data_IF_767672725277
#
_entry.id   IF_767672725277
#
_cell.length_a   1.000
_cell.length_b   1.000
_cell.length_c   1.000
_cell.angle_alpha   90.00
_cell.angle_beta   90.00
_cell.angle_gamma   90.00
#
_symmetry.space_group_name_H-M   'P 1'
#
loop_
_entity.id
_entity.type
_entity.pdbx_description
1 polymer ?
#
# COMPACT_ATOMS: atom_id res chain seq x y z
N UNK A 1 7.08 28.81 37.58
CA UNK A 1 5.24 28.35 37.31
C UNK A 1 5.15 26.97 36.87
N UNK A 2 4.43 26.31 37.00
CA UNK A 2 4.35 24.70 36.21
C UNK A 2 3.22 25.30 35.02
N UNK A 3 4.32 24.90 33.77
CA UNK A 3 3.15 25.10 32.45
C UNK A 3 1.90 24.40 32.07
N UNK A 4 1.47 25.04 31.91
CA UNK A 4 0.01 24.36 31.79
C UNK A 4 0.29 23.23 30.71
N UNK A 5 0.88 22.98 29.64
CA UNK A 5 2.10 21.64 28.61
C UNK A 5 2.17 20.73 29.58
N UNK A 6 2.80 21.08 30.80
CA UNK A 6 2.74 19.85 31.76
C UNK A 6 2.19 19.16 32.66
N UNK A 7 0.52 19.98 32.34
CA UNK A 7 -0.74 19.13 32.70
C UNK A 7 -1.66 18.55 32.12
N UNK A 8 -1.14 18.29 30.69
CA UNK A 8 -1.99 17.65 29.62
C UNK A 8 -1.42 16.26 29.30
N UNK A 9 -2.55 15.56 28.96
CA UNK A 9 -2.32 14.08 29.02
C UNK A 9 -0.97 13.66 28.14
N UNK A 10 -0.37 13.41 28.23
CA UNK A 10 0.69 12.62 27.38
C UNK A 10 0.31 12.33 26.54
N UNK A 11 -0.49 11.23 25.69
CA UNK A 11 -1.47 10.59 24.58
C UNK A 11 -1.53 11.95 23.73
N UNK A 12 -2.21 13.11 24.44
CA UNK A 12 -2.72 14.10 23.39
C UNK A 12 -1.69 15.30 23.42
N UNK A 13 -0.30 15.22 23.82
CA UNK A 13 0.96 15.79 24.13
C UNK A 13 1.73 16.54 22.63
N UNK A 14 1.50 15.42 22.09
CA UNK A 14 2.30 15.40 21.07
C UNK A 14 1.15 16.05 19.57
N UNK A 15 -0.13 15.10 19.99
CA UNK A 15 -0.93 15.85 19.04
C UNK A 15 -1.18 17.61 19.06
N UNK A 16 -1.59 18.01 20.27
CA UNK A 16 -1.66 19.34 20.26
C UNK A 16 -0.42 20.34 19.91
N UNK A 17 1.13 19.69 20.45
CA UNK A 17 1.77 20.28 19.62
C UNK A 17 2.26 20.48 18.59
N UNK A 18 1.73 19.18 17.54
CA UNK A 18 1.87 19.53 16.24
C UNK A 18 0.59 20.42 15.29
N UNK A 19 -0.82 20.40 16.32
CA UNK A 19 -1.74 21.34 15.95
C UNK A 19 -0.98 23.17 16.29
N UNK A 20 -0.25 23.31 17.54
CA UNK A 20 0.05 24.51 17.62
C UNK A 20 1.47 25.06 16.63
N UNK A 21 2.14 24.12 15.91
CA UNK A 21 3.36 24.10 15.15
C UNK A 21 2.46 24.60 13.72
N UNK A 22 1.38 23.89 13.30
CA UNK A 22 0.96 23.87 12.33
C UNK A 22 0.15 25.68 12.02
N UNK A 23 -0.62 25.41 13.36
CA UNK A 23 -1.46 26.97 13.76
C UNK A 23 -0.86 28.44 13.56
N UNK A 24 0.84 27.90 13.81
CA UNK A 24 1.83 29.30 13.79
C UNK A 24 2.56 29.24 12.76
N UNK A 25 1.97 28.01 11.35
CA UNK A 25 2.71 28.63 10.11
C UNK A 25 1.83 30.40 9.43
N UNK A 26 0.59 30.03 10.18
CA UNK A 26 -0.11 31.74 9.78
C UNK A 26 -0.40 32.35 10.75
N UNK A 27 1.02 32.95 11.64
CA UNK A 27 1.03 33.96 12.16
C UNK A 27 1.12 35.01 11.81
N UNK A 28 0.94 35.29 10.35
CA UNK A 28 1.19 36.58 9.69
C UNK A 28 -0.34 36.62 9.45
N UNK A 29 -0.75 35.89 9.22
CA UNK A 29 -2.59 36.35 9.05
C UNK A 29 -2.78 36.51 10.54
N UNK A 30 -3.55 35.90 11.56
CA UNK A 30 -4.01 36.04 12.55
C UNK A 30 -3.20 37.41 13.18
N UNK A 31 -2.01 37.56 13.19
CA UNK A 31 -1.23 39.07 13.51
C UNK A 31 -1.72 39.95 13.10
N UNK A 32 -2.53 40.34 11.78
CA UNK A 32 -3.29 41.06 11.37
C UNK A 32 -4.54 41.14 12.11
N UNK A 33 -5.27 40.66 12.83
CA UNK A 33 -6.58 40.63 12.81
C UNK A 33 -7.16 41.68 13.90
N UNK A 34 -8.12 42.04 14.17
CA UNK A 34 -8.41 42.46 14.99
C UNK A 34 -8.45 42.16 16.11
N UNK A 35 -8.91 40.70 16.39
CA UNK A 35 -8.70 39.97 17.49
C UNK A 35 -7.66 38.44 17.56
N UNK A 36 -6.63 38.47 17.80
CA UNK A 36 -5.43 37.41 17.60
C UNK A 36 -6.08 36.72 18.24
N UNK A 37 -6.69 36.47 19.23
CA UNK A 37 -6.67 35.44 19.97
C UNK A 37 -7.90 34.67 19.26
N UNK A 38 -9.27 35.29 19.12
CA UNK A 38 -10.53 34.42 17.79
C UNK A 38 -9.95 34.26 16.42
N UNK A 39 -8.52 34.92 15.91
CA UNK A 39 -8.33 34.29 14.81
C UNK A 39 -7.37 33.34 14.40
N UNK A 40 -6.64 33.31 15.61
CA UNK A 40 -5.60 32.01 15.79
C UNK A 40 -6.63 30.82 16.15
N UNK A 41 -7.65 30.87 17.08
CA UNK A 41 -8.61 29.80 17.18
C UNK A 41 -9.49 29.20 15.96
N UNK A 42 -9.88 30.21 15.04
CA UNK A 42 -9.90 30.09 13.84
C UNK A 42 -9.34 29.63 12.89
N UNK A 43 -8.13 29.90 13.36
CA UNK A 43 -7.10 28.71 12.43
C UNK A 43 -6.69 27.52 12.44
N UNK A 44 -7.05 27.14 13.79
CA UNK A 44 -6.74 25.84 14.42
C UNK A 44 -8.00 25.20 13.90
N UNK A 45 -9.12 25.50 14.27
CA UNK A 45 -10.62 24.74 13.89
C UNK A 45 -10.18 24.67 12.17
N UNK A 46 -9.61 25.54 11.48
CA UNK A 46 -9.52 25.49 9.91
C UNK A 46 -8.76 24.59 9.55
N UNK A 47 -7.52 24.26 10.54
CA UNK A 47 -6.64 23.32 10.17
C UNK A 47 -7.07 21.60 10.48
N UNK A 48 -7.83 21.94 11.82
CA UNK A 48 -8.05 20.25 12.21
C UNK A 48 -9.49 20.04 10.95
N UNK A 49 -10.68 20.57 10.48
CA UNK A 49 -11.54 20.52 9.30
C UNK A 49 -10.72 19.66 8.17
N UNK A 50 -9.33 20.90 7.99
CA UNK A 50 -8.43 20.22 6.63
C UNK A 50 -7.96 18.71 6.87
N UNK A 51 -7.56 18.72 7.86
CA UNK A 51 -7.02 17.09 8.11
C UNK A 51 -8.26 15.86 8.06
N UNK A 52 -9.07 16.49 8.27
CA UNK A 52 -10.30 15.51 9.04
C UNK A 52 -11.12 15.35 7.54
N UNK A 53 -11.20 16.71 6.61
CA UNK A 53 -11.38 16.17 5.09
C UNK A 53 -10.40 15.15 4.43
N UNK A 54 -9.39 15.87 4.53
CA UNK A 54 -7.80 14.59 3.94
C UNK A 54 -8.45 12.99 4.39
N UNK A 55 -8.95 12.65 5.09
CA UNK A 55 -8.68 11.71 6.33
C UNK A 55 -9.80 11.24 5.30
N UNK A 56 -11.41 11.20 5.40
CA UNK A 56 -11.97 11.03 5.04
C UNK A 56 -12.32 10.68 3.37
N UNK A 57 -11.26 12.04 2.87
CA UNK A 57 -10.76 11.71 1.19
C UNK A 57 -10.13 9.72 0.75
N UNK A 58 -8.93 9.64 2.17
CA UNK A 58 -8.47 8.83 2.28
C UNK A 58 -9.14 7.60 2.12
N UNK A 59 -9.84 7.52 3.23
CA UNK A 59 -11.21 6.46 3.78
C UNK A 59 -11.80 6.14 2.05
N UNK A 60 -12.40 7.09 1.73
CA UNK A 60 -13.13 6.67 0.48
C UNK A 60 -12.33 5.79 -1.00
N UNK A 61 -11.34 6.37 -0.80
CA UNK A 61 -10.26 5.60 -1.73
C UNK A 61 -10.04 4.57 -1.21
N UNK A 62 -9.85 4.07 -0.10
CA UNK A 62 -9.92 2.60 0.47
C UNK A 62 -10.70 1.86 0.71
N UNK A 63 -12.27 2.39 0.88
CA UNK A 63 -12.86 2.21 0.43
C UNK A 63 -13.27 1.39 -1.24
N UNK A 64 -13.55 1.93 -1.89
CA UNK A 64 -13.44 2.08 -3.38
C UNK A 64 -12.56 1.05 -3.70
N UNK A 65 -11.64 1.28 -3.06
CA UNK A 65 -9.75 -0.11 -3.76
C UNK A 65 -10.74 -1.33 -3.01
N UNK A 66 -11.44 -1.54 -1.73
CA UNK A 66 -11.68 -2.69 -1.58
C UNK A 66 -13.12 -3.62 -2.16
N UNK A 67 -13.93 -2.73 -2.62
CA UNK A 67 -14.86 -2.64 -3.54
C UNK A 67 -14.30 -3.63 -4.95
N UNK A 68 -13.70 -3.12 -5.33
CA UNK A 68 -12.89 -3.24 -6.79
C UNK A 68 -12.22 -4.18 -6.56
N UNK A 69 -11.48 -4.96 -5.29
CA UNK A 69 -10.91 -6.27 -5.07
C UNK A 69 -12.17 -7.11 -5.14
N UNK A 70 -12.85 -6.61 -3.96
CA UNK A 70 -14.28 -7.41 -3.78
C UNK A 70 -15.14 -8.08 -5.10
N UNK A 71 -15.08 -7.17 -6.27
CA UNK A 71 -16.18 -7.15 -7.36
C UNK A 71 -14.99 -7.89 -8.29
N UNK A 72 -13.47 -8.18 -8.51
CA UNK A 72 -12.32 -8.51 -9.00
C UNK A 72 -12.64 -10.31 -8.65
N UNK A 73 -12.93 -10.39 -7.24
CA UNK A 73 -12.35 -11.39 -7.11
C UNK A 73 -13.67 -12.21 -7.00
N UNK A 74 -14.93 -11.75 -7.05
CA UNK A 74 -16.45 -12.39 -7.42
C UNK A 74 -16.56 -12.55 -8.88
N UNK A 75 -15.89 -11.79 -9.57
CA UNK A 75 -15.63 -12.44 -11.05
C UNK A 75 -14.45 -13.68 -11.19
N UNK A 76 -13.60 -13.60 -10.60
CA UNK A 76 -12.75 -14.89 -10.66
C UNK A 76 -13.76 -15.96 -10.43
N UNK A 77 -14.39 -15.77 -9.05
CA UNK A 77 -14.97 -17.57 -8.53
C UNK A 77 -15.97 -17.73 -9.67
N UNK A 78 -16.80 -16.93 -10.26
CA UNK A 78 -17.94 -17.38 -11.42
C UNK A 78 -17.12 -17.63 -12.38
N UNK A 79 -15.98 -17.30 -13.09
CA UNK A 79 -15.26 -18.05 -13.59
C UNK A 79 -14.54 -19.68 -13.39
N UNK A 80 -13.86 -19.52 -12.23
CA UNK A 80 -13.70 -21.20 -11.72
C UNK A 80 -14.80 -22.05 -11.63
N UNK A 81 -16.12 -21.37 -11.44
CA UNK A 81 -17.44 -22.14 -11.25
C UNK A 81 -17.54 -22.66 -12.57
N UNK A 82 -17.63 -21.49 -13.02
CA UNK A 82 -17.60 -22.40 -14.98
C UNK A 82 -17.32 -23.13 -15.88
N UNK A 83 -15.56 -23.49 -15.03
CA UNK A 83 -14.58 -23.89 -15.66
C UNK A 83 -14.51 -25.38 -15.06
N UNK A 84 -15.10 -25.59 -13.49
CA UNK A 84 -14.88 -26.41 -13.27
C UNK A 84 -16.61 -27.31 -13.75
N UNK A 85 -17.65 -26.88 -14.19
CA UNK A 85 -19.18 -27.41 -14.28
C UNK A 85 -18.96 -28.01 -15.89
N UNK A 86 -17.66 -27.04 -16.49
CA UNK A 86 -17.59 -27.75 -18.20
C UNK A 86 -16.45 -28.99 -18.09
N UNK A 87 -15.55 -28.70 -16.68
CA UNK A 87 -14.59 -29.91 -16.38
C UNK A 87 -15.44 -31.22 -16.39
N UNK A 88 -16.57 -31.16 -15.47
CA UNK A 88 -17.44 -32.21 -14.52
C UNK A 88 -18.23 -32.79 -16.26
N UNK A 89 -18.87 -32.05 -17.24
CA UNK A 89 -19.64 -32.50 -18.24
C UNK A 89 -18.25 -33.44 -19.43
N UNK A 90 -17.28 -32.85 -19.32
CA UNK A 90 -16.31 -33.59 -20.45
C UNK A 90 -15.77 -34.74 -19.83
N UNK A 91 -15.23 -34.69 -18.26
CA UNK A 91 -15.62 -36.01 -17.79
C UNK A 91 -16.61 -37.06 -18.08
N UNK A 92 -17.56 -37.15 -17.88
CA UNK A 92 -18.84 -37.44 -17.85
C UNK A 92 -19.05 -38.44 -19.49
N UNK A 93 -18.61 -37.53 -20.55
CA UNK A 93 -18.28 -37.71 -21.88
C UNK A 93 -17.29 -38.64 -22.05
N UNK A 94 -16.20 -38.61 -21.67
CA UNK A 94 -15.20 -39.51 -21.75
C UNK A 94 -15.52 -41.26 -20.60
N UNK A 95 -16.51 -41.18 -19.83
CA UNK A 95 -16.76 -42.30 -19.51
C UNK A 95 -17.73 -43.59 -20.02
N UNK A 96 -18.47 -42.88 -21.16
CA UNK A 96 -19.50 -43.44 -21.88
C UNK A 96 -18.87 -43.92 -23.25
N UNK A 97 -18.00 -43.65 -23.69
CA UNK A 97 -16.80 -44.53 -24.52
C UNK A 97 -16.09 -46.25 -23.94
N UNK A 98 -17.64 -47.04 -23.64
CA UNK A 98 -16.88 -48.41 -23.50
C UNK A 98 -15.95 -48.80 -24.76
N UNK A 99 -14.63 -49.16 -24.04
CA UNK A 99 -13.53 -50.12 -25.42
C UNK A 99 -14.24 -51.13 -25.30
N UNK A 100 -14.54 -51.38 -26.71
CA UNK A 100 -14.90 -52.51 -26.93
C UNK A 100 -13.02 -53.45 -26.64
N UNK A 101 -13.39 -54.78 -25.81
CA UNK A 101 -11.87 -56.08 -25.05
C UNK A 101 -11.90 -56.41 -26.58
N UNK A 102 -11.11 -55.75 -27.50
CA UNK A 102 -10.28 -56.67 -28.44
C UNK A 102 -8.94 -56.43 -28.90
N UNK A 103 -8.38 -56.07 -28.50
CA UNK A 103 -6.71 -55.67 -28.42
C UNK A 103 -5.63 -56.22 -27.44
N UNK A 104 -5.79 -57.19 -27.51
CA UNK A 104 -4.73 -58.40 -26.95
C UNK A 104 -3.67 -58.62 -28.48
N UNK A 105 -2.39 -57.97 -28.43
CA UNK A 105 -1.58 -58.16 -29.16
C UNK A 105 -0.67 -56.64 -29.77
N UNK A 106 0.51 -56.77 -29.07
CA UNK A 106 1.88 -56.21 -29.32
C UNK A 106 1.85 -54.94 -29.29
N UNK A 107 2.54 -54.79 -27.93
CA UNK A 107 3.14 -53.30 -28.19
C UNK A 107 4.48 -53.59 -26.95
N UNK A 108 5.91 -53.68 -27.90
CA UNK A 108 7.38 -54.39 -27.45
C UNK A 108 7.55 -53.51 -26.34
N UNK A 109 7.42 -52.98 -25.15
CA UNK A 109 8.19 -51.82 -24.12
C UNK A 109 9.61 -51.89 -25.04
N UNK A 110 10.21 -51.06 -26.04
CA UNK A 110 11.25 -50.51 -26.07
C UNK A 110 11.96 -49.83 -24.79
N UNK A 111 12.38 -50.00 -24.03
CA UNK A 111 12.71 -49.84 -22.55
C UNK A 111 14.18 -48.43 -22.98
N UNK A 112 13.53 -47.08 -22.99
CA UNK A 112 14.25 -46.10 -23.32
C UNK A 112 14.69 -46.06 -21.68
N UNK A 113 16.09 -46.38 -21.49
CA UNK A 113 16.45 -46.06 -20.12
C UNK A 113 17.37 -44.31 -20.26
N UNK A 114 16.22 -43.72 -19.72
CA UNK A 114 16.98 -41.92 -19.92
C UNK A 114 18.04 -41.77 -18.81
N UNK A 115 19.28 -41.87 -19.00
CA UNK A 115 19.91 -41.48 -18.27
C UNK A 115 19.80 -40.06 -18.03
N UNK A 116 19.28 -39.61 -16.50
CA UNK A 116 19.23 -38.12 -16.41
C UNK A 116 20.26 -37.83 -15.32
N UNK A 117 21.48 -37.34 -15.97
CA UNK A 117 22.56 -36.59 -15.28
C UNK A 117 22.21 -35.77 -14.46
N UNK A 118 22.17 -35.87 -13.43
CA UNK A 118 22.05 -34.85 -12.22
C UNK A 118 22.94 -34.03 -12.54
N UNK A 119 22.37 -32.47 -12.99
CA UNK A 119 23.08 -30.97 -12.64
C UNK A 119 23.32 -30.72 -11.40
N UNK A 120 24.24 -30.57 -10.60
CA UNK A 120 24.69 -30.11 -8.96
C UNK A 120 24.01 -28.86 -8.88
N UNK A 121 23.35 -28.62 -8.26
CA UNK A 121 22.82 -27.32 -7.61
C UNK A 121 24.09 -26.41 -6.59
N UNK A 122 24.05 -25.27 -7.39
CA UNK A 122 24.76 -24.37 -7.23
C UNK A 122 24.14 -23.42 -5.93
N UNK A 123 24.34 -23.80 -4.77
CA UNK A 123 24.31 -22.51 -3.72
C UNK A 123 25.11 -21.67 -3.73
N UNK A 124 24.02 -20.09 -4.07
CA UNK A 124 24.93 -19.07 -3.65
C UNK A 124 23.98 -18.15 -3.23
N UNK A 125 24.03 -18.52 -1.61
CA UNK A 125 24.02 -17.44 -0.75
C UNK A 125 24.95 -16.03 -0.92
N UNK A 126 24.55 -14.74 -1.34
CA UNK A 126 25.56 -13.69 -0.83
C UNK A 126 24.57 -12.76 0.50
N UNK A 127 24.85 -13.04 1.38
CA UNK A 127 24.38 -11.26 2.14
C UNK A 127 24.95 -10.13 1.28
N UNK A 128 24.18 -9.01 1.12
CA UNK A 128 25.04 -8.11 1.18
C UNK A 128 24.17 -6.79 1.98
N UNK A 129 24.45 -7.07 3.02
CA UNK A 129 23.99 -5.29 3.89
C UNK A 129 25.19 -4.42 3.16
N UNK A 130 24.41 -3.28 3.15
CA UNK A 130 24.93 -1.62 3.58
C UNK A 130 24.09 -0.95 2.81
N UNK A 131 23.50 -0.17 4.25
CA UNK A 131 23.51 1.27 3.84
C UNK A 131 24.29 2.05 3.87
N UNK A 132 23.61 3.14 3.14
CA UNK A 132 24.22 4.27 2.55
C UNK A 132 23.19 5.53 2.74
N UNK A 133 22.77 6.27 3.90
CA UNK A 133 22.84 7.47 3.64
C UNK A 133 23.84 8.16 3.06
N UNK A 134 23.04 9.02 2.40
CA UNK A 134 23.99 10.05 1.30
C UNK A 134 22.70 10.94 0.08
N UNK A 135 22.10 11.77 0.69
CA UNK A 135 22.81 13.28 1.07
C UNK A 135 21.63 14.46 0.88
N UNK A 136 21.21 14.78 2.22
CA UNK A 136 20.64 16.33 2.20
C UNK A 136 21.95 17.20 2.73
N UNK A 137 22.24 17.69 1.27
CA UNK A 137 22.62 19.20 1.36
C UNK A 137 22.97 19.59 -0.39
N UNK A 138 21.79 20.25 -0.55
CA UNK A 138 21.69 21.01 -1.71
C UNK A 138 20.46 21.81 -2.17
N UNK A 139 19.62 22.48 -1.32
CA UNK A 139 19.73 23.81 -1.82
C UNK A 139 19.72 24.60 -0.36
N UNK A 140 20.33 25.18 0.22
CA UNK A 140 20.54 26.37 1.08
C UNK A 140 22.02 27.04 0.63
N UNK A 141 22.08 27.79 -0.89
CA UNK A 141 22.70 28.57 -1.59
C UNK A 141 21.87 29.93 -2.21
N UNK A 142 21.00 30.13 -2.21
CA UNK A 142 19.97 30.63 -3.48
C UNK A 142 19.14 31.68 -3.04
N UNK A 143 19.06 31.89 -1.42
CA UNK A 143 17.89 32.69 -0.65
C UNK A 143 18.85 33.91 -0.15
N UNK A 144 20.00 33.65 0.46
CA UNK A 144 21.19 35.04 0.56
C UNK A 144 21.32 36.28 -0.39
N UNK A 145 20.81 36.47 -1.63
CA UNK A 145 20.66 37.27 -2.37
C UNK A 145 19.76 38.19 -3.19
N UNK A 146 18.28 38.11 -2.22
CA UNK A 146 17.27 38.79 -2.08
C UNK A 146 16.80 39.33 -1.47
N UNK A 147 17.15 39.90 -0.27
CA UNK A 147 16.83 40.42 0.80
C UNK A 147 18.31 41.72 0.96
N UNK A 148 19.01 42.28 -0.42
CA UNK A 148 19.87 43.51 -0.26
C UNK A 148 19.58 44.33 -1.47
N UNK A 149 18.22 44.45 -1.85
CA UNK A 149 17.34 45.53 -2.51
C UNK A 149 15.89 45.57 -2.22
N UNK A 150 15.14 45.91 -1.05
CA UNK A 150 13.74 46.39 -0.59
C UNK A 150 14.36 46.95 1.04
#
# INVERSE_FOLDING_TARGET
MVDWRDKIDPALKEHLEAQIKESNLYRDAYSKAGNQANAQLWIAIAVLSKQVFNLNQKLKVFEDAIKDIGSNVRQSIGKIEEVQSKVAEVREVSEKKNIPDKIKGVVARKSIKKTIKKKPAKKTLKKNSTVKKKSAKKVRKGISRALKKF
#
